data_IF_476923143452
#
_entry.id   IF_476923143452
#
_cell.length_a   1.000
_cell.length_b   1.000
_cell.length_c   1.000
_cell.angle_alpha   90.00
_cell.angle_beta   90.00
_cell.angle_gamma   90.00
#
_symmetry.space_group_name_H-M   'P 1'
#
loop_
_entity.id
_entity.type
_entity.pdbx_description
1 polymer ?
#
# COMPACT_ATOMS: atom_id res chain seq x y z
N UNK A 1 -49.59 -28.36 -7.76
CA UNK A 1 -48.86 -27.35 -7.32
C UNK A 1 -47.57 -26.41 -8.23
N UNK A 2 -48.27 -25.12 -8.68
CA UNK A 2 -46.60 -24.45 -8.87
C UNK A 2 -46.07 -23.78 -8.16
N UNK A 3 -44.86 -24.10 -8.23
CA UNK A 3 -43.68 -23.61 -7.53
C UNK A 3 -43.36 -21.94 -7.82
N UNK A 4 -44.30 -20.56 -6.88
CA UNK A 4 -43.72 -19.16 -7.45
C UNK A 4 -42.33 -19.32 -7.58
N UNK A 5 -42.33 -18.81 -8.71
CA UNK A 5 -40.42 -18.34 -9.12
C UNK A 5 -40.66 -16.55 -8.21
N UNK A 6 -39.81 -16.78 -6.84
CA UNK A 6 -39.34 -15.29 -6.78
C UNK A 6 -38.28 -14.69 -8.05
N UNK A 7 -38.79 -13.67 -8.28
CA UNK A 7 -37.56 -12.86 -8.77
C UNK A 7 -37.70 -11.90 -8.56
N UNK A 8 -36.58 -11.01 -7.88
CA UNK A 8 -36.18 -10.10 -7.14
C UNK A 8 -35.27 -9.51 -6.42
N UNK A 9 -33.89 -10.25 -6.33
CA UNK A 9 -32.73 -10.37 -5.90
C UNK A 9 -31.93 -9.56 -6.45
N UNK A 10 -31.83 -11.07 -7.85
CA UNK A 10 -30.74 -10.51 -9.08
C UNK A 10 -31.16 -9.19 -9.88
N UNK A 11 -32.14 -8.47 -9.81
CA UNK A 11 -32.59 -6.84 -10.55
C UNK A 11 -31.98 -5.88 -9.96
N UNK A 12 -32.23 -5.94 -8.48
CA UNK A 12 -31.86 -4.64 -7.71
C UNK A 12 -30.07 -4.54 -7.33
N UNK A 13 -29.26 -5.84 -7.59
CA UNK A 13 -27.99 -6.26 -7.72
C UNK A 13 -26.78 -5.47 -9.33
N UNK A 14 -28.15 -5.30 -10.39
CA UNK A 14 -27.72 -5.16 -11.35
C UNK A 14 -27.41 -3.77 -11.96
N UNK A 15 -28.19 -2.82 -10.86
CA UNK A 15 -29.01 -1.26 -11.05
C UNK A 15 -27.70 -0.51 -10.78
N UNK A 16 -27.08 -1.36 -9.19
CA UNK A 16 -26.03 -0.47 -8.35
C UNK A 16 -25.04 -0.07 -8.97
N UNK A 17 -24.35 1.20 -8.78
CA UNK A 17 -23.68 1.76 -9.99
C UNK A 17 -22.02 1.19 -9.11
N UNK A 18 -20.47 1.17 -9.96
CA UNK A 18 -19.74 0.65 -9.69
C UNK A 18 -19.34 1.72 -8.13
N UNK A 19 -19.66 3.17 -8.37
CA UNK A 19 -19.35 4.09 -6.82
C UNK A 19 -20.02 3.69 -5.55
N UNK A 20 -21.31 3.12 -5.77
CA UNK A 20 -22.16 2.71 -4.75
C UNK A 20 -21.50 1.23 -4.24
N UNK A 21 -21.28 0.43 -4.76
CA UNK A 21 -20.93 -1.13 -4.50
C UNK A 21 -19.37 -0.47 -4.31
N UNK A 22 -18.73 0.02 -4.92
CA UNK A 22 -17.42 0.65 -4.01
C UNK A 22 -17.28 1.19 -2.71
N UNK A 23 -18.55 1.67 -2.21
CA UNK A 23 -18.54 2.23 -0.98
C UNK A 23 -18.99 0.86 -0.24
N UNK A 24 -19.94 0.09 -0.23
CA UNK A 24 -20.27 -0.96 -0.11
C UNK A 24 -19.15 -1.97 0.60
N UNK A 25 -18.23 -2.04 -0.82
CA UNK A 25 -16.81 -3.08 -0.48
C UNK A 25 -16.11 -2.65 0.44
N UNK A 26 -15.82 -0.84 0.71
CA UNK A 26 -15.40 -0.51 1.80
C UNK A 26 -15.23 -0.94 3.08
N UNK A 27 -17.07 -1.02 3.28
CA UNK A 27 -17.81 -0.69 4.73
C UNK A 27 -17.20 -2.33 4.96
N UNK A 28 -17.57 -3.46 4.13
CA UNK A 28 -17.33 -4.66 4.19
C UNK A 28 -16.11 -5.05 4.38
N UNK A 29 -15.33 -4.27 4.31
CA UNK A 29 -13.34 -4.25 4.42
C UNK A 29 -13.08 -3.70 5.83
N UNK A 30 -13.99 -2.69 5.85
CA UNK A 30 -13.35 -2.51 7.35
C UNK A 30 -14.23 -2.70 8.33
N UNK A 31 -15.57 -3.86 8.15
CA UNK A 31 -15.59 -4.78 9.18
C UNK A 31 -14.87 -6.10 9.46
N UNK A 32 -14.46 -6.37 8.12
CA UNK A 32 -13.28 -7.27 8.61
C UNK A 32 -12.00 -6.78 8.72
N UNK A 33 -11.71 -5.72 9.43
CA UNK A 33 -10.91 -5.14 9.95
C UNK A 33 -9.25 -4.83 9.13
N UNK A 34 -9.82 -4.43 8.07
CA UNK A 34 -8.94 -3.75 7.42
C UNK A 34 -8.57 -2.42 7.76
N UNK A 35 -7.16 -2.67 7.86
CA UNK A 35 -6.36 -1.74 8.48
C UNK A 35 -6.63 -0.17 7.62
N UNK A 36 -7.23 1.21 8.28
CA UNK A 36 -7.81 2.05 8.22
C UNK A 36 -6.90 3.21 6.81
N UNK A 37 -5.43 3.00 7.17
CA UNK A 37 -4.34 3.15 6.03
C UNK A 37 -4.87 2.24 4.34
N UNK A 38 -5.41 1.30 4.19
CA UNK A 38 -5.54 0.45 3.68
C UNK A 38 -7.35 0.81 2.79
N UNK A 39 -8.31 1.15 3.47
CA UNK A 39 -8.97 1.87 3.53
C UNK A 39 -9.05 3.11 2.78
N UNK A 40 -7.98 3.83 3.58
CA UNK A 40 -7.98 5.41 2.84
C UNK A 40 -7.31 5.36 1.38
N UNK A 41 -6.61 4.43 1.36
CA UNK A 41 -5.71 4.24 -0.22
C UNK A 41 -7.13 3.53 -1.12
N UNK A 42 -7.77 3.05 -0.57
CA UNK A 42 -8.79 2.13 -1.81
C UNK A 42 -9.86 3.68 -2.04
N UNK A 43 -10.00 4.45 -1.27
CA UNK A 43 -10.66 6.00 -1.38
C UNK A 43 -10.09 6.71 -2.30
N UNK A 44 -8.68 6.54 -2.20
CA UNK A 44 -7.81 7.55 -2.91
C UNK A 44 -8.02 6.41 -4.73
N UNK A 45 -7.46 5.57 -4.46
CA UNK A 45 -8.01 4.80 -6.13
C UNK A 45 -9.06 4.88 -6.54
N UNK A 46 -10.10 4.87 -5.66
CA UNK A 46 -11.41 4.99 -6.65
C UNK A 46 -11.65 6.36 -6.99
N UNK A 47 -10.85 7.64 -6.20
CA UNK A 47 -10.71 8.72 -6.98
C UNK A 47 -10.09 8.62 -8.45
N UNK A 48 -8.83 8.20 -7.83
CA UNK A 48 -8.01 8.28 -9.00
C UNK A 48 -8.59 7.90 -10.33
N UNK A 49 -9.14 6.42 -10.02
CA UNK A 49 -9.90 5.91 -11.38
C UNK A 49 -11.24 6.28 -11.50
N UNK A 50 -11.77 7.05 -11.26
CA UNK A 50 -13.15 7.87 -11.41
C UNK A 50 -12.24 9.09 -12.64
N UNK A 51 -11.06 9.36 -12.82
CA UNK A 51 -10.80 10.13 -13.68
C UNK A 51 -10.92 9.31 -15.07
N UNK A 52 -10.43 7.97 -15.39
CA UNK A 52 -10.40 7.81 -16.64
C UNK A 52 -11.40 7.01 -16.97
N UNK A 53 -12.54 6.34 -15.45
CA UNK A 53 -13.52 5.84 -15.94
C UNK A 53 -14.54 6.01 -15.56
N UNK A 54 -16.22 6.14 -15.71
CA UNK A 54 -17.01 6.47 -15.55
C UNK A 54 -17.78 5.13 -14.72
N UNK A 55 -17.30 5.63 -13.21
CA UNK A 55 -18.21 4.80 -12.01
C UNK A 55 -19.42 5.25 -11.71
N UNK A 56 -20.29 6.04 -12.16
CA UNK A 56 -21.45 5.96 -12.13
C UNK A 56 -22.24 4.67 -12.99
N UNK A 57 -21.12 4.18 -13.77
CA UNK A 57 -21.63 2.59 -14.83
C UNK A 57 -22.10 1.61 -13.65
N UNK A 58 -23.61 1.33 -14.61
CA UNK A 58 -24.44 0.14 -13.46
C UNK A 58 -23.08 -1.15 -13.81
N UNK A 59 -23.56 -1.76 -12.41
CA UNK A 59 -22.33 -3.28 -12.18
C UNK A 59 -22.76 -4.17 -14.02
N UNK A 60 -23.97 -4.04 -13.41
CA UNK A 60 -24.48 -4.94 -14.98
C UNK A 60 -24.19 -4.34 -16.14
N UNK A 61 -23.66 -3.39 -16.51
CA UNK A 61 -23.37 -2.87 -17.73
C UNK A 61 -21.69 -2.91 -17.88
N UNK A 62 -20.89 -3.33 -16.52
CA UNK A 62 -19.43 -3.57 -16.82
C UNK A 62 -19.15 -4.75 -17.63
N UNK A 63 -18.25 -4.43 -18.52
CA UNK A 63 -17.64 -5.81 -19.45
C UNK A 63 -16.00 -5.72 -19.12
N UNK A 64 -15.42 -6.69 -19.32
CA UNK A 64 -13.50 -6.87 -19.85
C UNK A 64 -13.59 -5.58 -20.39
N UNK A 65 -14.33 -5.59 -21.76
CA UNK A 65 -14.05 -4.18 -22.87
C UNK A 65 -13.70 -2.86 -21.93
N UNK A 66 -14.76 -2.45 -20.98
CA UNK A 66 -14.71 -1.48 -20.45
C UNK A 66 -13.60 -1.60 -19.27
N UNK A 67 -13.04 -2.49 -18.66
CA UNK A 67 -11.89 -2.31 -17.94
C UNK A 67 -10.75 -1.94 -18.80
N UNK A 68 -10.39 -2.90 -19.90
CA UNK A 68 -9.68 -2.86 -20.62
C UNK A 68 -9.20 -1.32 -21.27
N UNK A 69 -10.18 -0.63 -21.65
CA UNK A 69 -10.60 0.93 -21.96
C UNK A 69 -10.08 1.70 -21.39
N UNK A 70 -10.27 1.32 -19.76
CA UNK A 70 -9.98 2.08 -18.49
C UNK A 70 -8.59 2.12 -18.84
N UNK A 71 -7.79 0.78 -18.60
CA UNK A 71 -6.50 0.20 -18.66
C UNK A 71 -5.42 1.37 -19.55
N UNK A 72 -6.22 1.22 -20.80
CA UNK A 72 -5.17 1.87 -22.56
C UNK A 72 -6.12 3.63 -22.04
N UNK A 73 -6.29 4.00 -21.58
CA UNK A 73 -6.94 5.44 -20.59
C UNK A 73 -6.06 5.51 -20.13
N UNK A 74 -5.61 5.21 -18.92
CA UNK A 74 -4.45 5.61 -18.11
C UNK A 74 -3.18 5.39 -18.58
N UNK A 75 -2.99 4.39 -19.52
CA UNK A 75 -1.34 4.59 -20.59
C UNK A 75 -1.59 5.92 -21.15
N UNK A 76 -2.43 6.01 -22.09
CA UNK A 76 -2.17 7.43 -23.15
C UNK A 76 -1.76 8.47 -21.98
N UNK A 77 -3.18 8.72 -20.45
CA UNK A 77 -2.77 9.47 -19.73
C UNK A 77 -0.86 9.74 -19.56
N UNK A 78 -0.16 8.98 -19.53
CA UNK A 78 1.34 9.15 -19.28
C UNK A 78 1.46 8.80 -17.69
N UNK A 79 0.41 7.84 -17.26
CA UNK A 79 0.48 7.48 -15.93
C UNK A 79 1.86 6.65 -15.46
N UNK A 80 2.36 6.45 -14.54
CA UNK A 80 3.76 5.33 -14.17
C UNK A 80 3.04 4.00 -14.13
N UNK A 81 3.87 3.33 -14.91
CA UNK A 81 3.08 1.86 -15.07
C UNK A 81 2.78 0.94 -13.94
N UNK A 82 3.89 1.83 -12.56
CA UNK A 82 3.52 1.22 -11.37
C UNK A 82 2.47 2.07 -10.47
N UNK A 83 1.72 3.15 -10.86
CA UNK A 83 0.62 3.54 -10.61
C UNK A 83 -0.83 3.15 -11.21
N UNK A 84 -0.47 2.39 -12.19
CA UNK A 84 -1.76 1.87 -12.85
C UNK A 84 -1.68 0.47 -12.58
N UNK A 85 -0.48 -0.44 -12.14
CA UNK A 85 -0.72 -1.65 -11.99
C UNK A 85 -0.99 -1.53 -10.19
N UNK A 86 -1.21 -0.84 -9.33
CA UNK A 86 -1.77 -0.14 -8.14
C UNK A 86 -3.26 -0.64 -8.45
N UNK A 87 -4.13 0.39 -9.43
CA UNK A 87 -5.37 1.02 -9.29
C UNK A 87 -6.07 -1.04 -10.41
N UNK A 88 -5.13 -1.24 -11.12
CA UNK A 88 -5.62 -2.18 -11.20
C UNK A 88 -6.12 -3.65 -10.69
N UNK A 89 -4.91 -3.63 -9.76
CA UNK A 89 -4.59 -4.47 -8.50
C UNK A 89 -5.87 -4.10 -7.29
N UNK A 90 -6.54 -3.02 -7.29
CA UNK A 90 -7.42 -2.28 -6.57
C UNK A 90 -8.62 -2.55 -6.87
N UNK A 91 -8.74 -2.60 -8.24
CA UNK A 91 -10.06 -2.99 -9.09
C UNK A 91 -10.35 -4.41 -9.00
N UNK A 92 -9.19 -4.99 -9.32
CA UNK A 92 -9.24 -6.65 -9.16
C UNK A 92 -10.12 -6.97 -7.72
N UNK A 93 -9.68 -6.69 -7.26
CA UNK A 93 -9.60 -7.27 -5.37
C UNK A 93 -11.44 -6.54 -5.27
N UNK A 94 -11.79 -5.37 -5.62
CA UNK A 94 -12.97 -4.89 -5.59
C UNK A 94 -14.41 -5.94 -6.77
N UNK A 95 -13.48 -6.08 -7.75
CA UNK A 95 -14.64 -7.15 -8.60
C UNK A 95 -14.39 -8.45 -7.98
N UNK A 96 -13.51 -9.02 -7.80
CA UNK A 96 -13.73 -10.60 -7.08
C UNK A 96 -14.42 -10.44 -5.72
N UNK A 97 -14.52 -9.12 -5.15
CA UNK A 97 -15.35 -9.11 -3.88
C UNK A 97 -17.17 -8.99 -4.64
N UNK A 98 -17.04 -8.25 -5.72
CA UNK A 98 -18.33 -8.19 -6.97
C UNK A 98 -18.92 -9.70 -6.92
N UNK A 99 -18.00 -10.64 -7.65
CA UNK A 99 -18.36 -12.08 -8.20
C UNK A 99 -18.87 -12.46 -6.84
N UNK A 100 -17.72 -12.78 -5.78
CA UNK A 100 -18.63 -13.43 -4.34
C UNK A 100 -19.81 -12.80 -4.31
N UNK A 101 -20.27 -11.93 -3.97
CA UNK A 101 -21.16 -11.36 -3.40
C UNK A 101 -22.43 -11.07 -4.96
N UNK A 102 -22.03 -11.80 -5.63
CA UNK A 102 -23.10 -12.10 -6.80
C UNK A 102 -23.55 -10.59 -7.42
N UNK A 103 -22.72 -9.47 -7.33
CA UNK A 103 -22.97 -8.69 -8.05
C UNK A 103 -22.85 -8.08 -9.68
N UNK A 104 -21.78 -8.85 -9.51
CA UNK A 104 -21.14 -9.02 -11.32
C UNK A 104 -20.01 -10.12 -11.61
N UNK A 105 -19.69 -10.28 -12.98
CA UNK A 105 -18.78 -11.59 -12.63
C UNK A 105 -17.94 -10.86 -14.17
N UNK A 106 -16.99 -9.52 -13.68
CA UNK A 106 -16.33 -9.04 -14.97
C UNK A 106 -15.00 -9.38 -14.13
N UNK A 107 -13.97 -9.70 -14.94
CA UNK A 107 -12.16 -9.77 -14.85
C UNK A 107 -11.72 -8.46 -15.09
N UNK A 108 -10.85 -8.36 -14.65
CA UNK A 108 -9.86 -7.10 -14.58
C UNK A 108 -8.69 -7.52 -15.86
N UNK A 109 -8.11 -7.43 -16.93
CA UNK A 109 -6.99 -7.33 -17.76
C UNK A 109 -5.36 -7.48 -17.15
N UNK A 110 -4.75 -8.70 -17.26
CA UNK A 110 -3.50 -8.73 -16.46
C UNK A 110 -2.81 -7.72 -16.91
N UNK A 111 -2.25 -6.90 -16.16
CA UNK A 111 -1.47 -5.78 -16.42
C UNK A 111 -0.28 -5.91 -15.68
N UNK A 112 1.19 -6.37 -16.66
CA UNK A 112 2.19 -6.14 -16.11
C UNK A 112 3.22 -4.84 -16.24
N UNK A 113 3.74 -4.33 -14.93
CA UNK A 113 4.26 -2.84 -15.16
C UNK A 113 5.55 -3.01 -15.72
N UNK A 114 6.37 -2.35 -16.13
CA UNK A 114 7.64 -2.62 -16.90
C UNK A 114 8.41 -2.45 -15.51
N UNK A 115 9.61 -3.23 -15.44
CA UNK A 115 10.73 -3.30 -14.76
C UNK A 115 11.18 -1.97 -14.83
N UNK A 116 11.34 -0.96 -13.93
CA UNK A 116 12.52 -0.13 -13.65
C UNK A 116 13.51 -0.24 -12.91
N UNK A 117 14.66 -0.67 -13.55
CA UNK A 117 15.76 -0.52 -12.48
C UNK A 117 15.83 0.62 -11.73
N UNK A 118 16.13 0.83 -10.00
CA UNK A 118 16.49 1.56 -9.79
C UNK A 118 17.78 2.13 -9.06
N UNK A 119 18.30 3.00 -9.55
CA UNK A 119 19.74 3.50 -9.18
C UNK A 119 19.44 3.23 -8.09
N UNK A 120 20.81 2.79 -7.55
CA UNK A 120 21.16 2.40 -6.13
C UNK A 120 21.95 3.19 -5.98
N UNK A 121 22.73 3.87 -4.40
CA UNK A 121 23.53 4.79 -3.84
C UNK A 121 25.53 3.76 -4.03
N UNK A 122 25.93 4.48 -4.79
CA UNK A 122 27.08 4.09 -5.49
C UNK A 122 27.88 4.21 -3.37
N UNK A 123 29.06 3.11 -3.17
CA UNK A 123 29.66 3.26 -2.14
C UNK A 123 30.23 4.36 -1.42
N UNK A 124 30.50 5.05 -2.70
CA UNK A 124 31.01 6.51 -2.11
C UNK A 124 30.23 7.49 -1.63
N UNK A 125 28.93 7.21 -2.45
CA UNK A 125 27.96 7.82 -1.56
C UNK A 125 27.36 7.64 0.11
N UNK A 126 27.31 6.46 0.06
CA UNK A 126 27.29 6.15 0.88
C UNK A 126 28.38 6.11 2.51
N UNK A 127 29.67 6.59 1.83
CA UNK A 127 30.63 6.69 2.84
C UNK A 127 30.31 8.25 3.52
N UNK A 128 29.83 9.55 2.16
CA UNK A 128 29.39 10.47 2.73
C UNK A 128 28.14 10.76 3.63
N UNK A 129 27.31 9.85 3.22
CA UNK A 129 25.79 9.56 3.98
C UNK A 129 26.54 9.15 5.14
N UNK A 130 27.63 8.80 5.75
CA UNK A 130 27.93 8.10 7.03
C UNK A 130 28.90 8.81 7.98
N UNK A 131 29.63 9.76 7.01
CA UNK A 131 30.30 11.02 7.64
C UNK A 131 29.42 11.54 9.12
N UNK A 132 30.30 11.61 10.11
CA UNK A 132 29.92 12.30 11.71
C UNK A 132 29.36 13.42 11.13
N UNK A 133 28.58 14.92 11.36
CA UNK A 133 28.28 15.60 11.70
C UNK A 133 29.07 16.41 12.67
N UNK A 134 29.34 18.16 12.25
CA UNK A 134 30.04 18.47 13.04
C UNK A 134 29.40 18.63 14.56
N UNK A 135 30.48 18.69 15.53
CA UNK A 135 30.18 18.53 17.05
C UNK A 135 28.73 19.00 17.43
N UNK A 136 29.04 20.81 16.60
CA UNK A 136 27.82 21.77 17.37
C UNK A 136 26.77 21.15 16.10
N UNK A 137 26.09 20.56 15.47
CA UNK A 137 25.76 20.78 14.23
C UNK A 137 24.16 20.94 15.32
N UNK A 138 22.81 21.03 14.14
CA UNK A 138 21.65 20.99 14.63
C UNK A 138 20.78 20.21 15.09
N UNK A 139 20.69 19.60 16.27
CA UNK A 139 19.55 18.36 16.60
C UNK A 139 19.43 17.46 15.37
N UNK A 140 18.49 18.16 14.28
CA UNK A 140 17.65 17.56 13.31
C UNK A 140 18.60 16.76 12.27
N UNK A 141 20.38 17.72 11.95
CA UNK A 141 21.16 17.15 11.01
C UNK A 141 21.48 15.44 11.87
N UNK A 142 21.82 15.76 12.78
CA UNK A 142 22.46 14.14 14.06
C UNK A 142 21.47 13.81 13.82
N UNK A 143 19.94 13.91 14.17
CA UNK A 143 18.98 12.95 14.13
C UNK A 143 18.86 12.14 13.03
N UNK A 144 19.17 12.84 11.67
CA UNK A 144 18.86 12.60 10.54
C UNK A 144 20.14 11.10 10.36
N UNK A 145 21.35 11.76 10.65
CA UNK A 145 22.54 10.97 10.21
C UNK A 145 22.52 9.54 11.23
N UNK A 146 22.00 9.69 12.64
CA UNK A 146 21.61 8.42 13.51
C UNK A 146 20.80 7.45 12.60
N UNK A 147 19.87 8.27 11.99
CA UNK A 147 18.65 7.35 11.26
C UNK A 147 19.23 6.56 10.01
N UNK A 148 20.29 7.48 9.48
CA UNK A 148 20.53 6.75 7.88
C UNK A 148 21.54 5.55 8.67
N UNK A 149 22.50 5.44 9.25
CA UNK A 149 23.42 4.53 10.04
C UNK A 149 22.34 3.62 10.55
N UNK A 150 21.16 3.60 10.95
CA UNK A 150 19.93 2.61 11.94
C UNK A 150 19.97 1.45 10.56
N UNK A 151 19.76 2.29 9.82
CA UNK A 151 18.87 1.96 8.69
C UNK A 151 19.89 1.36 7.62
N UNK A 152 21.06 1.41 7.38
CA UNK A 152 22.04 0.72 6.95
C UNK A 152 22.28 -0.55 7.49
N UNK A 153 22.88 -0.39 8.89
CA UNK A 153 23.10 -1.46 9.83
C UNK A 153 21.73 -2.35 10.22
N UNK A 154 20.42 -1.80 9.62
CA UNK A 154 19.49 -2.78 10.13
C UNK A 154 18.73 -3.45 8.89
N UNK A 155 18.75 -2.87 7.71
CA UNK A 155 18.14 -2.98 6.76
C UNK A 155 16.41 -2.78 7.12
N UNK A 156 16.20 -2.25 8.32
CA UNK A 156 14.80 -2.10 8.67
C UNK A 156 14.08 -1.07 7.55
N UNK A 157 12.48 -1.25 7.43
CA UNK A 157 11.37 -0.01 7.23
C UNK A 157 11.71 0.95 7.72
N UNK A 158 11.42 2.16 6.82
CA UNK A 158 11.97 3.26 7.69
C UNK A 158 10.74 3.59 8.26
N UNK A 159 9.09 3.21 8.59
CA UNK A 159 7.83 2.86 9.40
C UNK A 159 8.59 2.20 10.93
N UNK A 160 9.46 1.28 10.51
CA UNK A 160 9.62 0.31 11.74
C UNK A 160 10.66 1.22 13.01
N UNK A 161 11.57 2.29 12.19
CA UNK A 161 12.15 3.03 13.12
C UNK A 161 11.14 4.26 13.63
N UNK A 162 10.39 4.62 13.18
CA UNK A 162 9.56 5.68 13.35
C UNK A 162 8.77 5.34 14.97
N UNK A 163 8.74 4.05 14.48
CA UNK A 163 7.82 3.34 15.90
C UNK A 163 8.67 2.90 16.73
N UNK A 164 10.10 2.63 16.92
CA UNK A 164 10.92 2.27 18.52
C UNK A 164 10.95 3.93 19.31
N UNK A 165 10.46 3.02 20.55
CA UNK A 165 10.58 3.72 21.44
C UNK A 165 11.84 3.58 22.31
N UNK A 166 12.35 4.74 23.48
CA UNK A 166 13.62 4.10 24.16
C UNK A 166 13.82 2.68 24.90
N UNK A 167 12.20 2.39 25.46
CA UNK A 167 11.87 1.18 26.23
C UNK A 167 12.31 0.15 24.78
N UNK A 168 12.24 0.38 23.75
CA UNK A 168 12.65 -0.54 22.64
C UNK A 168 14.23 -0.96 22.45
N UNK A 169 14.75 -0.07 23.06
CA UNK A 169 16.11 -0.48 22.72
C UNK A 169 16.97 -1.15 23.91
N UNK A 170 17.75 -1.95 23.87
CA UNK A 170 18.96 -2.58 24.72
C UNK A 170 20.10 -2.68 24.17
N UNK A 171 21.01 -1.61 24.92
CA UNK A 171 22.31 -1.12 24.61
C UNK A 171 23.73 -1.98 25.27
N UNK A 172 22.98 -3.07 26.18
CA UNK A 172 23.47 -4.07 26.50
C UNK A 172 23.91 -5.03 26.06
N UNK A 173 22.55 -5.97 25.07
CA UNK A 173 22.18 -6.83 24.45
C UNK A 173 22.49 -6.63 23.27
N UNK A 174 22.85 -5.50 23.06
CA UNK A 174 23.24 -4.84 21.45
C UNK A 174 22.15 -5.07 20.32
N UNK A 175 20.73 -4.91 21.24
CA UNK A 175 19.77 -5.10 20.16
C UNK A 175 18.47 -3.99 20.16
N UNK A 176 17.84 -3.79 19.33
CA UNK A 176 15.97 -3.65 19.21
C UNK A 176 14.95 -4.21 18.94
N UNK A 177 14.05 -4.56 19.95
CA UNK A 177 12.68 -5.26 19.75
C UNK A 177 11.62 -4.13 19.27
N UNK A 178 11.50 -4.34 17.84
CA UNK A 178 10.25 -3.81 16.56
C UNK A 178 9.06 -4.01 16.96
N UNK A 179 8.72 -3.63 18.20
CA UNK A 179 7.01 -3.96 18.48
C UNK A 179 5.95 -3.85 17.51
N UNK A 180 6.14 -2.91 16.67
CA UNK A 180 5.40 -2.49 16.02
C UNK A 180 5.64 -2.71 13.76
N UNK A 181 5.34 -3.55 13.26
CA UNK A 181 6.20 -3.53 11.83
C UNK A 181 4.98 -4.34 11.24
N UNK A 182 5.03 -3.95 9.98
CA UNK A 182 3.55 -3.81 8.88
C UNK A 182 3.10 -5.42 9.21
N UNK A 183 3.75 -6.24 9.17
CA UNK A 183 3.62 -7.80 9.83
C UNK A 183 2.94 -8.77 11.06
N UNK A 184 2.76 -7.42 11.69
CA UNK A 184 2.25 -7.34 13.29
C UNK A 184 2.85 -8.11 14.03
N UNK A 185 4.12 -8.73 13.34
CA UNK A 185 5.35 -9.88 14.08
C UNK A 185 5.98 -8.70 14.72
N UNK A 186 6.49 -9.11 16.27
CA UNK A 186 7.78 -8.38 16.96
C UNK A 186 8.86 -8.96 15.93
N UNK A 187 9.74 -8.46 15.85
CA UNK A 187 10.93 -8.09 15.25
C UNK A 187 12.44 -7.96 15.94
N UNK A 188 13.34 -8.61 16.70
CA UNK A 188 14.07 -8.34 17.20
C UNK A 188 15.86 -8.06 15.85
N UNK A 189 16.13 -6.61 15.93
CA UNK A 189 17.26 -5.95 15.35
C UNK A 189 18.58 -6.28 16.15
N UNK A 190 19.56 -6.87 15.73
CA UNK A 190 20.88 -6.65 16.41
C UNK A 190 21.44 -5.03 15.99
N UNK A 191 21.97 -4.87 17.25
CA UNK A 191 23.04 -3.96 16.70
C UNK A 191 24.35 -4.05 16.46
N UNK A 192 25.34 -3.39 15.42
CA UNK A 192 26.62 -3.47 15.37
C UNK A 192 27.17 -2.34 16.42
N UNK A 193 28.54 -2.64 17.17
CA UNK A 193 29.20 -1.94 18.37
C UNK A 193 29.39 -0.56 17.94
N UNK A 194 29.52 0.12 16.28
CA UNK A 194 29.39 1.15 16.09
C UNK A 194 27.82 1.72 16.31
N UNK A 195 26.88 0.96 16.02
CA UNK A 195 25.58 1.15 16.38
C UNK A 195 25.28 1.58 18.18
N UNK A 196 25.63 1.36 18.99
CA UNK A 196 25.53 0.84 20.39
C UNK A 196 26.27 1.93 20.41
N UNK A 197 27.41 2.60 19.88
CA UNK A 197 28.38 4.08 20.61
C UNK A 197 27.65 5.14 20.01
N UNK A 198 26.63 5.53 19.02
CA UNK A 198 25.89 6.33 18.45
C UNK A 198 24.75 6.18 19.38
N UNK A 199 24.37 5.65 19.84
CA UNK A 199 23.08 5.86 20.27
C UNK A 199 22.86 5.94 21.73
N UNK A 200 24.32 6.09 22.16
CA UNK A 200 24.55 6.36 23.68
C UNK A 200 24.98 7.58 23.65
N UNK A 201 25.16 8.40 22.56
CA UNK A 201 25.88 10.20 22.35
C UNK A 201 24.12 10.57 22.44
#
# INVERSE_FOLDING_TARGET
MARIKMPAARSKAQEITFEEAFHIFLTDSAARGLAEKTLKTYRNHLHCISLYFDISTPLGKLSRNKMNEMVVAMRESGLATNSISSYVRVTTTFLNWCKREKYCDVEMPKYKPEETVKETYTDEDLLVLLEPPAPNCRFSVYRTWVIINFLLNSGCRAATIRNIKNCDVDLEQHQVIARHNKNKKVQVIPLCRQMVTILRE
#
